data_IF_156617645295
#
_entry.id   IF_156617645295
#
_cell.length_a   1.000
_cell.length_b   1.000
_cell.length_c   1.000
_cell.angle_alpha   90.00
_cell.angle_beta   90.00
_cell.angle_gamma   90.00
#
_symmetry.space_group_name_H-M   'P 1'
#
loop_
_entity.id
_entity.type
_entity.pdbx_description
1 polymer ?
#
# COMPACT_ATOMS: atom_id res chain seq x y z
N UNK A 1 -9.80 -12.93 0.78
CA UNK A 1 -10.55 -12.37 0.34
C UNK A 1 -10.34 -11.77 -1.16
N UNK A 2 -10.96 -11.39 -2.25
CA UNK A 2 -10.28 -11.35 -3.27
C UNK A 2 -10.61 -10.11 -3.58
N UNK A 3 -9.32 -9.67 -4.49
CA UNK A 3 -9.83 -8.11 -5.05
C UNK A 3 -11.24 -7.31 -5.21
N UNK A 4 -12.23 -8.38 -6.37
CA UNK A 4 -13.30 -7.55 -6.44
C UNK A 4 -14.09 -7.65 -5.36
N UNK A 5 -14.27 -8.49 -4.71
CA UNK A 5 -14.70 -8.39 -3.11
C UNK A 5 -14.30 -7.44 -2.15
N UNK A 6 -13.01 -7.39 -2.00
CA UNK A 6 -12.74 -6.04 -1.31
C UNK A 6 -13.18 -4.79 -1.70
N UNK A 7 -13.02 -4.52 -3.23
CA UNK A 7 -13.35 -3.11 -3.73
C UNK A 7 -14.73 -2.68 -3.56
N UNK A 8 -15.84 -3.56 -3.12
CA UNK A 8 -17.24 -3.10 -2.96
C UNK A 8 -17.26 -2.76 -1.27
N UNK A 9 -16.23 -3.25 -0.57
CA UNK A 9 -16.24 -2.11 0.76
C UNK A 9 -16.31 -0.68 0.73
N UNK A 10 -16.86 -0.39 1.19
CA UNK A 10 -16.63 1.36 1.98
C UNK A 10 -15.45 1.77 1.71
N UNK A 11 -14.86 2.65 1.62
CA UNK A 11 -12.98 3.00 1.83
C UNK A 11 -12.67 2.83 3.16
N UNK A 12 -13.65 3.26 4.65
CA UNK A 12 -13.23 3.02 6.11
C UNK A 12 -12.97 1.75 6.15
N UNK A 13 -13.75 0.46 5.84
CA UNK A 13 -14.07 -0.99 5.59
C UNK A 13 -12.36 -1.15 5.43
N UNK A 14 -12.23 -0.87 3.93
CA UNK A 14 -10.74 -1.00 3.16
C UNK A 14 -10.09 -1.04 4.12
N UNK A 15 -9.65 0.56 3.90
CA UNK A 15 -8.65 0.59 5.44
C UNK A 15 -8.27 0.34 6.78
N UNK A 16 -9.45 0.06 7.22
CA UNK A 16 -9.98 -0.74 8.59
C UNK A 16 -9.43 -2.37 8.50
N UNK A 17 -9.56 -2.92 7.18
CA UNK A 17 -8.85 -4.79 6.92
C UNK A 17 -7.62 -4.43 6.91
N UNK A 18 -7.26 -3.16 6.21
CA UNK A 18 -5.78 -3.56 5.80
C UNK A 18 -4.85 -3.31 6.96
N UNK A 19 -5.39 -2.41 7.80
CA UNK A 19 -4.67 -1.92 8.85
C UNK A 19 -4.76 -3.35 9.96
N UNK A 20 -5.91 -4.05 9.90
CA UNK A 20 -5.64 -5.10 11.13
C UNK A 20 -5.42 -6.33 10.68
N UNK A 21 -5.49 -6.68 8.75
CA UNK A 21 -5.31 -7.96 8.82
C UNK A 21 -4.12 -7.95 7.67
N UNK A 22 -3.78 -6.77 7.30
CA UNK A 22 -3.09 -6.70 5.75
C UNK A 22 -1.31 -6.56 6.54
N UNK A 23 -0.60 -7.16 5.86
CA UNK A 23 1.10 -6.50 6.33
C UNK A 23 1.42 -5.47 5.76
N UNK A 24 1.98 -4.60 6.71
CA UNK A 24 2.86 -3.47 6.09
C UNK A 24 3.95 -3.63 5.32
N UNK A 25 4.34 -3.43 4.17
CA UNK A 25 5.62 -3.85 3.49
C UNK A 25 6.31 -2.64 3.37
N UNK A 26 6.10 -1.34 2.91
CA UNK A 26 6.82 -0.34 2.45
C UNK A 26 5.66 0.77 2.18
N UNK A 27 6.68 2.24 2.36
CA UNK A 27 6.11 3.19 2.76
C UNK A 27 6.98 3.90 1.08
N UNK A 28 6.55 4.55 0.32
CA UNK A 28 6.76 5.59 -0.40
C UNK A 28 6.33 6.97 -0.24
N UNK A 29 6.92 8.20 -1.02
CA UNK A 29 6.33 9.74 -1.25
C UNK A 29 6.30 9.71 -2.70
N UNK A 30 5.11 9.85 -3.46
CA UNK A 30 5.08 10.65 -4.95
C UNK A 30 4.80 11.64 -4.94
N UNK A 31 4.71 12.95 -5.34
CA UNK A 31 5.04 14.22 -5.28
C UNK A 31 4.14 14.92 -3.67
N UNK A 32 4.60 14.64 -2.90
CA UNK A 32 4.60 14.82 -1.74
C UNK A 32 3.27 13.64 -1.19
N UNK A 33 2.66 12.91 -1.83
CA UNK A 33 1.34 12.27 -1.79
C UNK A 33 1.81 10.83 -0.38
N UNK A 34 1.82 10.71 0.56
CA UNK A 34 2.39 9.45 1.17
C UNK A 34 1.23 8.35 0.76
N UNK A 35 2.11 7.08 0.34
CA UNK A 35 1.79 6.06 -0.14
C UNK A 35 2.18 4.98 0.49
N UNK A 36 1.17 3.94 1.16
CA UNK A 36 1.48 2.76 1.85
C UNK A 36 1.28 1.48 0.96
N UNK A 37 2.08 0.77 0.99
CA UNK A 37 1.83 -0.31 0.22
C UNK A 37 1.48 -1.55 1.49
N UNK A 38 0.97 -2.25 1.64
CA UNK A 38 0.46 -3.74 2.02
C UNK A 38 0.55 -4.84 1.45
N UNK A 39 0.63 -6.13 2.06
CA UNK A 39 0.18 -7.06 1.53
C UNK A 39 -1.10 -7.65 1.98
N UNK A 40 -2.09 -8.28 0.98
CA UNK A 40 -3.15 -8.62 1.72
C UNK A 40 -3.27 -10.00 1.12
N UNK A 41 -3.21 -11.55 1.59
CA UNK A 41 -3.08 -12.91 1.37
C UNK A 41 -2.28 -12.59 0.24
N UNK A 42 -2.51 -12.72 -0.77
CA UNK A 42 -1.49 -12.94 -2.16
C UNK A 42 -1.91 -11.85 -2.99
N UNK A 43 -2.34 -10.87 -2.84
CA UNK A 43 -2.23 -9.61 -3.39
C UNK A 43 -1.53 -8.67 -2.68
N UNK A 44 -1.58 -7.13 -3.67
CA UNK A 44 -0.72 -5.95 -2.60
C UNK A 44 -2.11 -4.76 -2.82
N UNK A 45 -1.94 -3.77 -1.55
CA UNK A 45 -2.85 -2.86 -1.75
C UNK A 45 -1.75 -1.54 -1.49
N UNK A 46 -1.63 -0.86 -2.43
CA UNK A 46 -1.05 1.05 -2.14
C UNK A 46 -2.51 1.47 -1.44
N UNK A 47 -2.43 2.48 -0.38
CA UNK A 47 -3.05 3.27 0.43
C UNK A 47 -2.76 4.45 0.18
N UNK A 48 -3.68 5.10 -1.20
CA UNK A 48 -2.34 6.67 -1.17
C UNK A 48 -3.00 8.16 -0.32
N UNK A 49 -2.22 8.49 0.47
CA UNK A 49 -3.29 9.60 1.25
C UNK A 49 -2.80 11.34 0.54
N UNK A 50 -4.17 11.75 1.25
CA UNK A 50 -3.71 13.18 1.12
C UNK A 50 -2.98 13.84 1.82
N UNK A 51 -2.97 13.30 3.60
CA UNK A 51 -1.79 13.92 4.14
C UNK A 51 -2.04 12.36 5.27
N UNK A 52 -0.79 12.09 5.36
CA UNK A 52 -0.45 10.81 5.74
C UNK A 52 -0.96 10.56 7.52
N UNK A 53 -1.68 9.33 6.96
CA UNK A 53 -2.51 8.67 7.95
C UNK A 53 -4.05 9.24 8.60
N UNK A 54 -4.27 10.82 7.87
CA UNK A 54 -5.31 11.47 8.55
C UNK A 54 -6.34 11.34 6.95
N UNK A 55 -6.18 11.48 5.71
CA UNK A 55 -7.23 11.47 4.60
C UNK A 55 -6.74 10.63 3.59
N UNK A 56 -7.31 9.70 3.43
CA UNK A 56 -7.23 8.81 2.49
C UNK A 56 -8.37 9.42 1.02
N UNK A 57 -7.49 9.32 -0.32
CA UNK A 57 -7.79 9.64 -1.06
C UNK A 57 -8.67 8.19 -2.01
N UNK A 58 -7.68 7.42 -2.40
CA UNK A 58 -8.07 5.88 -2.83
C UNK A 58 -7.42 5.02 -2.33
N UNK A 59 -7.27 3.81 -2.50
CA UNK A 59 -6.60 2.46 -2.48
C UNK A 59 -6.60 1.86 -3.86
N UNK A 60 -5.47 1.57 -4.38
CA UNK A 60 -5.47 0.97 -5.44
C UNK A 60 -5.16 -0.86 -4.79
N UNK A 61 -5.47 -1.92 -5.54
CA UNK A 61 -5.26 -2.98 -5.75
C UNK A 61 -4.77 -3.80 -6.67
N UNK A 62 -3.64 -4.60 -6.37
CA UNK A 62 -2.86 -5.02 -7.62
C UNK A 62 -2.35 -6.67 -7.27
N UNK A 63 -2.79 -7.75 -7.93
CA UNK A 63 -2.09 -9.03 -7.92
C UNK A 63 -1.33 -9.30 -8.10
N UNK A 64 -0.30 -8.60 -9.22
CA UNK A 64 1.17 -8.60 -9.46
C UNK A 64 2.44 -8.20 -8.79
N UNK A 65 3.92 -8.55 -9.07
CA UNK A 65 4.66 -7.98 -7.95
C UNK A 65 5.42 -7.17 -8.56
N UNK A 66 5.01 -6.36 -9.74
CA UNK A 66 5.68 -5.41 -10.46
C UNK A 66 5.18 -3.81 -9.56
N UNK A 67 4.77 -4.08 -8.42
CA UNK A 67 4.16 -2.69 -7.60
C UNK A 67 5.37 -2.64 -6.49
N UNK A 68 6.13 -3.95 -6.53
CA UNK A 68 6.96 -3.74 -5.59
C UNK A 68 8.50 -2.91 -5.98
N UNK A 69 8.94 -3.14 -7.63
CA UNK A 69 9.81 -2.39 -8.14
C UNK A 69 9.85 -1.14 -8.09
N UNK A 70 8.51 -0.39 -8.13
CA UNK A 70 8.78 0.88 -7.29
C UNK A 70 8.80 1.41 -5.88
N UNK A 71 8.77 0.44 -5.07
CA UNK A 71 9.61 0.31 -3.84
C UNK A 71 11.18 0.13 -3.83
N UNK A 72 11.46 -0.93 -4.55
CA UNK A 72 12.93 -0.93 -4.76
C UNK A 72 13.69 -0.01 -4.71
N UNK A 73 13.28 0.69 -6.10
CA UNK A 73 14.08 1.73 -6.69
C UNK A 73 13.97 3.20 -5.35
N UNK A 74 13.05 3.51 -4.60
CA UNK A 74 13.40 4.04 -3.45
C UNK A 74 14.32 3.86 -1.99
N UNK A 75 14.61 2.33 -2.44
CA UNK A 75 15.59 1.91 -1.09
C UNK A 75 17.11 2.12 -1.83
N UNK A 76 17.72 2.87 -0.89
CA UNK A 76 18.96 3.55 -0.87
C UNK A 76 19.60 2.08 -0.24
N UNK A 77 20.13 1.07 -0.74
CA UNK A 77 20.46 -0.11 -0.49
C UNK A 77 22.00 -0.23 -0.04
N UNK A 78 22.56 1.22 -0.93
CA UNK A 78 24.26 1.08 -0.33
C UNK A 78 24.24 1.44 1.08
N UNK A 79 23.41 1.86 2.27
CA UNK A 79 23.76 1.68 3.42
C UNK A 79 23.54 0.37 4.24
N UNK A 80 22.59 -0.60 3.55
CA UNK A 80 22.28 -1.89 4.41
C UNK A 80 23.44 -2.75 4.69
N UNK A 81 24.75 -2.85 3.96
CA UNK A 81 25.53 -3.59 4.43
C UNK A 81 27.18 -2.67 4.94
N UNK A 82 26.69 -1.75 5.78
CA UNK A 82 27.43 -1.00 6.76
C UNK A 82 28.28 -1.67 8.23
#
# INVERSE_FOLDING_TARGET
>A
MTITHFSTLSLPNQIELLYTEGVHLAKRNCDGMPIILYQFGKWYAEIFYEKYRSDVSYIKCVDDTGVLDLYLEELEIENVFR
#
